data_IF_285477144057
#
_entry.id   IF_285477144057
#
_cell.length_a   1.000
_cell.length_b   1.000
_cell.length_c   1.000
_cell.angle_alpha   90.00
_cell.angle_beta   90.00
_cell.angle_gamma   90.00
#
_symmetry.space_group_name_H-M   'P 1'
#
loop_
_entity.id
_entity.type
_entity.pdbx_description
1 polymer ?
#
# COMPACT_ATOMS: atom_id res chain seq x y z
N UNK A 1 12.66 -26.39 -31.21
CA UNK A 1 12.19 -26.83 -32.49
C UNK A 1 12.07 -28.22 -32.13
N UNK A 2 10.53 -28.89 -32.05
CA UNK A 2 10.02 -30.16 -32.07
C UNK A 2 10.36 -31.07 -32.98
N UNK A 3 11.06 -32.27 -32.15
CA UNK A 3 11.88 -33.52 -33.08
C UNK A 3 10.95 -33.88 -34.21
N UNK A 4 11.63 -33.89 -35.48
CA UNK A 4 10.74 -34.68 -36.62
C UNK A 4 10.92 -35.96 -36.27
N UNK A 5 8.95 -36.33 -36.37
CA UNK A 5 8.81 -37.77 -36.11
C UNK A 5 9.27 -38.04 -37.48
N UNK A 6 10.45 -39.11 -37.82
CA UNK A 6 10.72 -39.73 -38.97
C UNK A 6 9.50 -40.67 -39.06
N UNK A 7 9.09 -41.42 -38.54
CA UNK A 7 7.96 -42.36 -38.83
C UNK A 7 6.90 -41.67 -39.34
N UNK A 8 6.05 -40.89 -39.20
CA UNK A 8 5.18 -39.69 -39.43
C UNK A 8 5.24 -39.28 -41.25
N UNK A 9 6.77 -38.58 -40.81
CA UNK A 9 7.19 -38.85 -42.45
C UNK A 9 7.12 -39.38 -43.54
N UNK A 10 7.81 -40.58 -42.77
CA UNK A 10 7.75 -41.29 -43.82
C UNK A 10 6.90 -42.51 -44.35
N UNK A 11 5.93 -42.30 -43.72
CA UNK A 11 4.26 -42.66 -43.98
C UNK A 11 3.80 -41.90 -45.02
N UNK A 12 4.05 -40.65 -44.52
CA UNK A 12 2.96 -39.45 -45.49
C UNK A 12 3.78 -39.58 -46.93
N UNK A 13 5.04 -39.81 -46.73
CA UNK A 13 6.09 -40.01 -48.63
C UNK A 13 5.35 -41.37 -49.02
N UNK A 14 5.28 -42.37 -48.22
CA UNK A 14 4.46 -43.14 -48.55
C UNK A 14 3.53 -42.72 -49.38
N UNK A 15 2.57 -41.85 -48.65
CA UNK A 15 1.33 -41.94 -49.08
C UNK A 15 1.11 -41.53 -50.19
N UNK A 16 1.77 -40.82 -49.86
CA UNK A 16 1.90 -39.52 -51.57
C UNK A 16 2.58 -40.01 -52.66
N UNK A 17 3.31 -41.56 -52.76
CA UNK A 17 3.81 -41.90 -53.82
C UNK A 17 3.18 -42.87 -54.40
N UNK A 18 1.83 -43.23 -53.35
CA UNK A 18 1.00 -43.82 -54.09
C UNK A 18 -0.22 -43.30 -54.62
N UNK A 19 -0.97 -41.96 -53.97
CA UNK A 19 -1.32 -41.19 -54.54
C UNK A 19 -1.21 -40.98 -56.26
N UNK A 20 0.30 -40.55 -56.34
CA UNK A 20 0.77 -40.20 -57.48
C UNK A 20 0.92 -41.37 -58.45
N UNK A 21 1.44 -42.52 -58.26
CA UNK A 21 0.70 -43.57 -58.93
C UNK A 21 -0.92 -43.88 -59.76
N UNK A 22 -1.79 -43.53 -58.90
CA UNK A 22 -3.05 -43.41 -59.06
C UNK A 22 -3.49 -42.76 -60.04
N UNK A 23 -2.89 -41.40 -59.85
CA UNK A 23 -3.02 -40.25 -60.53
C UNK A 23 -2.25 -40.27 -62.02
N UNK A 24 -1.41 -40.87 -62.20
CA UNK A 24 -0.68 -41.15 -63.01
C UNK A 24 -1.25 -42.22 -64.30
N UNK A 25 -2.28 -43.33 -63.72
CA UNK A 25 -2.68 -44.42 -63.62
C UNK A 25 -4.00 -43.93 -64.87
N UNK A 26 -4.85 -43.31 -63.77
CA UNK A 26 -6.04 -42.68 -64.42
C UNK A 26 -6.09 -41.80 -65.57
N UNK A 27 -4.78 -40.75 -65.55
CA UNK A 27 -4.70 -39.83 -66.46
C UNK A 27 -3.99 -40.92 -67.71
N UNK A 28 -3.59 -42.23 -67.57
CA UNK A 28 -3.27 -42.78 -69.07
C UNK A 28 -5.06 -43.05 -69.80
N UNK A 29 -6.27 -43.29 -68.84
CA UNK A 29 -7.19 -43.89 -69.23
C UNK A 29 -7.93 -42.00 -70.26
N UNK A 30 -7.63 -41.02 -69.18
CA UNK A 30 -7.95 -39.65 -69.98
C UNK A 30 -6.37 -38.68 -70.08
N UNK A 31 -5.87 -39.02 -71.65
CA UNK A 31 -4.82 -38.64 -71.84
C UNK A 31 -4.95 -37.17 -71.89
N UNK A 32 -6.38 -36.61 -72.67
CA UNK A 32 -6.91 -35.35 -73.07
C UNK A 32 -7.16 -34.22 -71.67
N UNK A 33 -6.90 -34.87 -70.45
CA UNK A 33 -7.74 -34.19 -69.63
C UNK A 33 -6.45 -33.69 -68.72
N UNK A 34 -6.44 -32.01 -68.86
CA UNK A 34 -5.61 -31.48 -68.04
C UNK A 34 -6.18 -30.71 -67.22
N UNK A 35 -6.03 -31.02 -65.89
CA UNK A 35 -6.01 -30.22 -64.86
C UNK A 35 -4.30 -30.18 -64.22
N UNK A 36 -5.16 -28.15 -63.96
CA UNK A 36 -4.15 -27.33 -63.37
C UNK A 36 -3.68 -27.95 -61.55
N UNK A 37 -2.61 -27.91 -60.86
CA UNK A 37 -2.26 -27.87 -60.06
C UNK A 37 -2.88 -26.89 -59.14
N UNK A 38 -3.56 -27.05 -58.10
CA UNK A 38 -4.28 -26.25 -56.77
C UNK A 38 -2.99 -25.37 -56.19
N UNK A 39 -2.25 -26.40 -55.60
CA UNK A 39 -1.17 -26.02 -54.83
C UNK A 39 0.05 -25.30 -56.32
N UNK A 40 -0.08 -25.48 -57.16
CA UNK A 40 0.89 -24.79 -58.44
C UNK A 40 0.74 -24.54 -59.12
N UNK A 41 -0.60 -23.61 -59.94
CA UNK A 41 -1.56 -22.91 -60.69
C UNK A 41 -1.27 -22.65 -61.46
N UNK A 42 0.51 -22.61 -62.10
CA UNK A 42 0.98 -22.30 -63.09
C UNK A 42 1.35 -23.67 -63.73
N UNK A 43 1.21 -24.82 -63.30
CA UNK A 43 1.97 -26.21 -63.50
C UNK A 43 1.16 -26.92 -64.04
N UNK A 44 1.00 -27.78 -64.85
CA UNK A 44 -0.16 -28.49 -65.10
C UNK A 44 0.66 -29.84 -64.26
N UNK A 45 -0.87 -31.00 -63.81
CA UNK A 45 -0.59 -31.81 -62.37
C UNK A 45 0.83 -32.95 -62.91
N UNK A 46 0.45 -33.36 -64.33
CA UNK A 46 1.71 -34.06 -64.84
C UNK A 46 3.63 -33.79 -64.32
N UNK A 47 3.51 -32.16 -64.10
CA UNK A 47 4.78 -31.47 -64.37
C UNK A 47 5.58 -31.65 -63.11
N UNK A 48 4.61 -31.70 -61.91
CA UNK A 48 5.21 -31.97 -60.56
C UNK A 48 5.83 -32.96 -60.09
N UNK A 49 7.16 -33.00 -60.18
CA UNK A 49 7.67 -34.02 -59.44
C UNK A 49 7.71 -34.80 -58.12
N UNK A 50 7.51 -35.49 -57.64
CA UNK A 50 7.80 -36.10 -56.22
C UNK A 50 8.99 -35.83 -55.45
N UNK A 51 10.00 -34.88 -56.36
CA UNK A 51 11.30 -34.76 -55.40
C UNK A 51 11.35 -33.57 -54.66
N UNK A 52 10.63 -32.22 -55.09
CA UNK A 52 10.39 -30.81 -54.92
C UNK A 52 10.08 -30.89 -53.20
N UNK A 53 9.86 -31.92 -52.50
CA UNK A 53 9.69 -31.60 -51.09
C UNK A 53 10.96 -32.04 -50.35
N UNK A 54 11.62 -30.89 -49.52
CA UNK A 54 12.62 -31.00 -49.11
C UNK A 54 12.17 -31.98 -48.00
N UNK A 55 13.43 -32.88 -46.86
CA UNK A 55 13.29 -33.39 -45.83
C UNK A 55 12.62 -32.97 -44.39
N UNK A 56 12.01 -31.71 -43.82
CA UNK A 56 11.74 -31.61 -42.60
C UNK A 56 10.41 -30.60 -42.97
N UNK A 57 9.91 -30.66 -43.82
CA UNK A 57 8.77 -30.26 -44.01
C UNK A 57 7.29 -30.67 -43.78
N UNK A 58 6.68 -31.24 -42.82
CA UNK A 58 5.48 -31.39 -42.65
C UNK A 58 4.27 -31.05 -43.45
N UNK A 59 4.14 -29.39 -42.97
CA UNK A 59 3.12 -29.08 -43.65
C UNK A 59 3.11 -29.22 -45.30
N UNK A 60 3.99 -29.08 -46.12
CA UNK A 60 4.26 -28.37 -47.40
C UNK A 60 3.82 -30.41 -47.86
N UNK A 61 4.45 -31.08 -47.45
CA UNK A 61 3.74 -32.55 -47.47
C UNK A 61 2.65 -33.14 -47.61
N UNK A 62 1.95 -32.42 -46.37
CA UNK A 62 0.34 -32.61 -46.32
C UNK A 62 -0.43 -32.12 -47.52
N UNK A 63 0.28 -30.32 -47.93
CA UNK A 63 -0.62 -29.71 -49.01
C UNK A 63 -0.11 -29.99 -49.94
N UNK A 64 0.55 -30.81 -50.31
CA UNK A 64 1.03 -31.68 -52.03
C UNK A 64 0.02 -32.89 -51.55
N UNK A 65 0.28 -34.01 -50.44
CA UNK A 65 -0.89 -35.20 -50.53
C UNK A 65 -2.30 -34.73 -51.08
N UNK A 66 -2.75 -33.19 -50.36
CA UNK A 66 -4.13 -32.46 -50.59
C UNK A 66 -4.52 -32.53 -52.04
N UNK A 67 -3.35 -32.00 -52.85
CA UNK A 67 -3.45 -31.51 -54.17
C UNK A 67 -3.72 -32.16 -54.82
N UNK A 68 -2.96 -33.55 -54.75
CA UNK A 68 -2.49 -34.67 -55.40
C UNK A 68 -4.22 -35.85 -54.80
N UNK A 69 -4.69 -35.83 -53.79
CA UNK A 69 -5.91 -35.97 -53.89
C UNK A 69 -7.29 -35.75 -54.17
N UNK A 70 -6.89 -34.35 -54.35
CA UNK A 70 -7.84 -33.44 -55.10
C UNK A 70 -8.04 -33.53 -56.46
N UNK A 71 -6.74 -33.73 -57.20
CA UNK A 71 -6.34 -34.23 -58.64
C UNK A 71 -7.32 -35.75 -58.68
N UNK A 72 -6.65 -36.86 -57.83
CA UNK A 72 -7.62 -38.13 -57.91
C UNK A 72 -8.93 -38.04 -58.15
N UNK A 73 -9.82 -37.08 -56.99
CA UNK A 73 -10.95 -37.16 -57.17
C UNK A 73 -11.25 -36.84 -58.63
N UNK A 74 -10.58 -34.83 -59.06
CA UNK A 74 -11.41 -35.46 -60.48
C UNK A 74 -11.44 -35.97 -61.34
N UNK A 75 -10.43 -37.08 -61.39
CA UNK A 75 -9.76 -37.78 -62.58
C UNK A 75 -10.94 -39.10 -62.05
N UNK A 76 -11.17 -39.67 -60.86
CA UNK A 76 -12.35 -40.27 -60.93
C UNK A 76 -13.70 -39.72 -61.05
N UNK A 77 -14.01 -38.46 -61.07
CA UNK A 77 -15.54 -38.26 -60.87
C UNK A 77 -15.27 -38.63 -62.78
N UNK A 78 -14.16 -37.41 -63.59
CA UNK A 78 -14.20 -37.35 -65.14
C UNK A 78 -14.46 -39.03 -65.53
N UNK A 79 -13.48 -40.01 -64.86
CA UNK A 79 -13.42 -41.54 -65.04
C UNK A 79 -14.50 -41.79 -65.34
N UNK A 80 -15.47 -41.47 -64.30
CA UNK A 80 -16.93 -41.95 -63.91
C UNK A 80 -18.32 -41.57 -64.90
N UNK A 81 -17.63 -40.23 -65.50
CA UNK A 81 -18.59 -39.45 -66.20
C UNK A 81 -18.10 -40.17 -67.94
N UNK A 82 -17.17 -40.61 -67.99
CA UNK A 82 -17.06 -41.22 -69.25
C UNK A 82 -18.02 -42.39 -69.98
N UNK A 83 -18.66 -42.29 -70.73
CA UNK A 83 -19.86 -43.08 -70.99
C UNK A 83 -19.66 -44.58 -71.28
N UNK A 84 -18.51 -45.18 -71.52
CA UNK A 84 -17.83 -46.71 -70.89
C UNK A 84 -18.55 -46.89 -69.57
N UNK A 85 -18.49 -46.07 -68.53
CA UNK A 85 -18.72 -47.09 -67.06
C UNK A 85 -20.19 -47.12 -67.07
N UNK A 86 -21.07 -47.73 -67.84
CA UNK A 86 -22.79 -47.86 -67.87
C UNK A 86 -23.01 -49.07 -67.29
N UNK A 87 -22.27 -49.50 -66.23
CA UNK A 87 -22.67 -50.64 -65.22
C UNK A 87 -22.78 -49.81 -63.77
N UNK A 88 -23.57 -50.35 -63.13
CA UNK A 88 -24.05 -50.02 -61.63
C UNK A 88 -23.14 -50.82 -60.79
N UNK A 89 -22.42 -49.75 -59.83
CA UNK A 89 -21.95 -50.27 -58.93
C UNK A 89 -22.21 -49.70 -57.97
N UNK A 90 -22.64 -50.72 -56.67
CA UNK A 90 -21.65 -51.43 -55.95
C UNK A 90 -22.34 -52.34 -54.92
N UNK A 91 -22.25 -53.76 -54.32
CA UNK A 91 -22.18 -54.25 -53.47
C UNK A 91 -21.25 -53.96 -52.40
N UNK A 92 -21.81 -54.24 -51.02
CA UNK A 92 -21.40 -52.75 -50.22
C UNK A 92 -19.76 -52.71 -50.38
N UNK A 93 -19.42 -51.74 -49.23
CA UNK A 93 -18.23 -51.69 -49.36
C UNK A 93 -18.07 -51.65 -47.77
N UNK A 94 -17.05 -52.69 -47.36
CA UNK A 94 -16.91 -53.24 -46.30
C UNK A 94 -15.40 -52.05 -45.94
N UNK A 95 -15.55 -51.53 -44.57
CA UNK A 95 -13.84 -50.33 -44.33
C UNK A 95 -13.18 -51.46 -43.35
N UNK A 96 -12.02 -51.90 -44.24
CA UNK A 96 -10.57 -52.03 -43.70
C UNK A 96 -10.63 -51.51 -42.12
N UNK A 97 -10.16 -51.99 -41.04
CA UNK A 97 -9.78 -51.94 -39.89
C UNK A 97 -8.55 -51.03 -39.66
N UNK A 98 -7.70 -50.70 -40.32
CA UNK A 98 -5.90 -49.70 -40.77
C UNK A 98 -5.57 -50.03 -41.60
N UNK A 99 -5.88 -48.75 -42.35
CA UNK A 99 -5.44 -48.21 -43.93
C UNK A 99 -5.10 -47.13 -44.10
N UNK A 100 -3.83 -46.90 -44.40
CA UNK A 100 -3.17 -45.81 -44.63
C UNK A 100 -3.89 -44.42 -45.77
N UNK A 101 -3.66 -43.36 -46.08
CA UNK A 101 -4.34 -42.86 -47.28
C UNK A 101 -4.78 -43.08 -48.24
N UNK A 102 -3.36 -43.22 -48.74
CA UNK A 102 -3.12 -43.54 -49.69
C UNK A 102 -3.37 -45.45 -50.33
N UNK A 103 -3.37 -45.86 -49.21
CA UNK A 103 -3.76 -47.34 -49.58
C UNK A 103 -5.09 -47.46 -49.40
N UNK A 104 -6.13 -46.78 -48.42
CA UNK A 104 -7.94 -46.38 -49.09
C UNK A 104 -7.97 -46.01 -50.79
N UNK A 105 -7.00 -45.13 -51.20
CA UNK A 105 -7.12 -44.55 -52.63
C UNK A 105 -6.96 -45.44 -53.52
N UNK A 106 -6.37 -46.19 -53.24
CA UNK A 106 -5.63 -47.33 -54.23
C UNK A 106 -6.91 -49.01 -54.29
N UNK A 107 -6.95 -48.47 -52.56
CA UNK A 107 -8.17 -49.93 -52.68
C UNK A 107 -9.58 -49.10 -53.33
N UNK A 108 -9.94 -48.09 -53.66
CA UNK A 108 -11.31 -47.54 -53.94
C UNK A 108 -10.65 -47.68 -55.62
N UNK A 109 -9.39 -47.39 -56.31
CA UNK A 109 -9.22 -47.43 -57.40
C UNK A 109 -9.49 -48.71 -58.09
N UNK A 110 -8.69 -49.92 -57.36
CA UNK A 110 -8.95 -51.33 -57.80
C UNK A 110 -10.33 -51.19 -58.06
N UNK A 111 -11.18 -50.83 -57.18
CA UNK A 111 -12.62 -51.34 -57.39
C UNK A 111 -13.16 -50.77 -58.41
N UNK A 112 -12.91 -49.76 -58.84
CA UNK A 112 -13.39 -49.06 -59.88
C UNK A 112 -12.63 -49.40 -60.90
N UNK A 113 -11.69 -49.52 -61.32
CA UNK A 113 -10.62 -50.18 -62.83
C UNK A 113 -11.06 -51.68 -62.97
N UNK A 114 -11.76 -52.02 -61.61
CA UNK A 114 -12.23 -53.71 -61.96
C UNK A 114 -13.86 -53.23 -62.96
N UNK A 115 -14.52 -52.09 -62.92
CA UNK A 115 -15.80 -51.92 -63.72
C UNK A 115 -15.32 -51.42 -65.24
N UNK A 116 -14.14 -51.50 -65.65
CA UNK A 116 -13.86 -51.73 -67.04
C UNK A 116 -13.51 -53.19 -67.50
N UNK A 117 -13.97 -53.98 -67.65
CA UNK A 117 -13.42 -55.41 -67.90
C UNK A 117 -14.71 -55.46 -69.15
N UNK A 118 -14.32 -55.02 -69.64
CA UNK A 118 -14.96 -55.44 -71.37
C UNK A 118 -14.59 -54.09 -72.12
N UNK A 119 -13.77 -54.91 -73.47
CA UNK A 119 -12.93 -53.86 -74.30
C UNK A 119 -12.09 -52.81 -74.18
N UNK A 120 -10.65 -54.55 -73.66
CA UNK A 120 -9.29 -53.90 -74.27
C UNK A 120 -9.18 -55.14 -75.29
N UNK A 121 -9.66 -55.29 -76.54
CA UNK A 121 -9.59 -56.00 -77.30
C UNK A 121 -8.47 -55.26 -78.38
N UNK A 122 -7.61 -55.59 -78.43
CA UNK A 122 -6.20 -54.95 -79.49
C UNK A 122 -5.58 -53.90 -78.51
N UNK A 123 -4.37 -54.67 -78.29
CA UNK A 123 -2.97 -54.31 -77.92
C UNK A 123 -2.18 -55.37 -77.59
N UNK A 124 -1.67 -56.34 -78.76
CA UNK A 124 -0.38 -57.52 -78.63
C UNK A 124 0.49 -56.61 -77.91
N UNK A 125 1.44 -57.32 -76.39
CA UNK A 125 2.54 -56.97 -76.21
C UNK A 125 3.93 -57.78 -76.97
N UNK A 126 4.73 -56.65 -77.43
CA UNK A 126 5.54 -57.07 -78.42
C UNK A 126 5.99 -58.33 -78.22
N UNK A 127 6.18 -59.28 -78.39
CA UNK A 127 7.12 -60.63 -78.43
C UNK A 127 8.48 -60.17 -78.55
N UNK A 128 9.36 -60.46 -77.95
CA UNK A 128 10.64 -60.90 -77.73
C UNK A 128 10.83 -61.93 -78.15
N UNK A 129 11.50 -62.38 -78.88
CA UNK A 129 12.66 -64.06 -79.46
C UNK A 129 12.23 -65.18 -78.56
N UNK A 130 11.88 -66.22 -79.70
CA UNK A 130 12.25 -67.48 -78.93
C UNK A 130 13.74 -67.41 -79.50
N UNK A 131 14.72 -67.54 -78.56
CA UNK A 131 16.29 -68.33 -79.20
C UNK A 131 16.45 -69.34 -78.08
N UNK A 132 16.15 -70.64 -79.15
CA UNK A 132 16.85 -71.42 -79.02
C UNK A 132 17.21 -72.15 -77.78
N UNK A 133 17.06 -73.69 -76.93
CA UNK A 133 17.66 -75.11 -76.72
C UNK A 133 16.89 -76.20 -77.52
N UNK A 134 17.11 -76.64 -78.56
CA UNK A 134 16.81 -77.84 -78.56
C UNK A 134 17.41 -78.87 -78.01
N UNK A 135 16.59 -79.09 -77.09
CA UNK A 135 17.37 -80.52 -76.36
C UNK A 135 17.57 -81.54 -77.17
N UNK A 136 17.47 -82.34 -77.98
CA UNK A 136 16.67 -83.57 -78.67
C UNK A 136 16.99 -84.64 -77.85
N UNK A 137 15.71 -85.18 -77.19
CA UNK A 137 15.05 -85.79 -76.55
C UNK A 137 15.15 -87.19 -77.15
N UNK A 138 16.08 -88.08 -76.30
CA UNK A 138 16.10 -89.20 -76.83
C UNK A 138 14.78 -90.37 -77.34
N UNK A 139 13.78 -89.69 -77.35
CA UNK A 139 11.97 -90.32 -77.43
C UNK A 139 11.78 -90.34 -78.74
N UNK A 140 12.43 -89.38 -80.00
CA UNK A 140 12.16 -89.07 -81.26
C UNK A 140 12.69 -90.80 -81.98
N UNK A 141 13.65 -91.06 -81.25
CA UNK A 141 14.15 -92.43 -82.18
C UNK A 141 14.10 -93.92 -82.29
N UNK A 142 13.00 -94.11 -81.44
CA UNK A 142 12.38 -95.43 -81.10
C UNK A 142 10.72 -95.39 -81.63
N UNK A 143 10.83 -96.58 -82.74
CA UNK A 143 9.13 -96.59 -82.64
C UNK A 143 9.28 -98.00 -81.36
N UNK A 144 8.25 -97.39 -80.48
CA UNK A 144 7.24 -98.24 -79.94
C UNK A 144 6.20 -98.24 -80.68
N UNK A 145 6.62 -99.97 -80.99
CA UNK A 145 4.68 -100.71 -81.59
C UNK A 145 3.89 -99.63 -81.37
N UNK A 146 3.00 -99.52 -82.17
CA UNK A 146 1.70 -98.67 -81.88
C UNK A 146 0.89 -99.96 -80.93
N UNK A 147 0.61 -100.23 -79.86
CA UNK A 147 -0.28 -100.83 -79.16
C UNK A 147 -1.36 -101.39 -79.91
N UNK A 148 -1.46 -102.85 -80.53
CA UNK A 148 -2.38 -103.09 -81.71
C UNK A 148 -3.93 -103.21 -81.29
N UNK A 149 -3.72 -102.92 -79.78
CA UNK A 149 -5.39 -102.57 -79.13
C UNK A 149 -5.76 -101.55 -79.15
N UNK A 150 -6.58 -101.03 -80.16
CA UNK A 150 -7.39 -99.44 -79.95
C UNK A 150 -7.70 -99.05 -78.69
N UNK A 151 -8.42 -100.10 -78.25
CA UNK A 151 -9.24 -100.03 -76.31
C UNK A 151 -8.07 -99.96 -75.71
N UNK A 152 -7.04 -100.64 -76.05
CA UNK A 152 -5.51 -100.17 -74.82
C UNK A 152 -4.99 -98.83 -75.01
N UNK A 153 -5.16 -98.31 -76.51
CA UNK A 153 -4.54 -96.95 -76.51
C UNK A 153 -5.94 -95.83 -76.14
N UNK A 154 -6.76 -95.69 -76.22
CA UNK A 154 -7.65 -95.12 -75.03
C UNK A 154 -7.35 -95.11 -73.93
N UNK A 155 -7.42 -96.14 -73.22
CA UNK A 155 -7.30 -96.38 -71.87
C UNK A 155 -5.57 -95.92 -71.30
N UNK A 156 -4.80 -95.60 -72.05
CA UNK A 156 -3.62 -95.11 -71.73
C UNK A 156 -3.64 -93.46 -71.83
N UNK A 157 -4.64 -93.16 -73.14
CA UNK A 157 -4.36 -91.60 -73.30
C UNK A 157 -5.51 -91.23 -72.10
N UNK A 158 -6.22 -92.04 -71.15
CA UNK A 158 -7.45 -91.57 -70.17
C UNK A 158 -6.55 -91.73 -68.88
N UNK A 159 -5.57 -92.36 -69.06
CA UNK A 159 -5.04 -92.57 -67.78
C UNK A 159 -3.83 -91.47 -67.94
N UNK A 160 -3.45 -91.32 -69.04
CA UNK A 160 -2.54 -89.91 -69.01
C UNK A 160 -3.19 -88.64 -68.79
N UNK A 161 -4.46 -88.74 -69.17
CA UNK A 161 -5.06 -87.09 -69.28
C UNK A 161 -5.80 -87.32 -67.92
N UNK A 162 -5.86 -87.82 -66.91
CA UNK A 162 -6.52 -88.08 -65.86
C UNK A 162 -5.18 -87.36 -64.90
N UNK A 163 -3.97 -87.98 -65.32
CA UNK A 163 -2.92 -87.56 -64.67
C UNK A 163 -2.32 -85.97 -64.90
N UNK A 164 -2.30 -85.78 -65.90
CA UNK A 164 -2.18 -84.14 -66.54
C UNK A 164 -3.09 -83.26 -65.76
N UNK A 165 -4.37 -83.47 -65.72
CA UNK A 165 -5.18 -82.78 -64.98
C UNK A 165 -4.98 -82.55 -63.52
N UNK A 166 -4.74 -83.92 -62.92
CA UNK A 166 -4.11 -83.71 -61.24
C UNK A 166 -2.71 -83.55 -61.01
N UNK A 167 -2.24 -82.57 -62.17
CA UNK A 167 -0.92 -81.81 -61.99
C UNK A 167 -1.31 -80.66 -61.72
N UNK A 168 -2.21 -80.01 -62.45
CA UNK A 168 -2.29 -78.76 -62.18
C UNK A 168 -3.14 -78.18 -60.17
N UNK A 169 -2.89 -79.57 -59.91
CA UNK A 169 -3.35 -79.47 -58.35
C UNK A 169 -1.87 -79.25 -57.77
N UNK A 170 -1.28 -78.03 -57.92
CA UNK A 170 -0.24 -77.59 -57.48
C UNK A 170 0.75 -77.63 -56.18
N UNK A 171 -0.16 -79.25 -55.57
CA UNK A 171 0.32 -79.61 -53.88
C UNK A 171 0.06 -81.14 -54.09
N UNK A 172 -0.53 -81.42 -55.04
CA UNK A 172 -0.28 -83.30 -54.53
C UNK A 172 1.15 -83.83 -54.76
N UNK A 173 2.01 -84.60 -54.42
CA UNK A 173 3.44 -84.82 -53.95
C UNK A 173 3.29 -86.36 -54.14
N UNK A 174 2.20 -87.12 -53.82
CA UNK A 174 2.16 -88.49 -53.92
C UNK A 174 2.08 -88.70 -55.23
N UNK A 175 0.78 -87.56 -56.10
CA UNK A 175 0.81 -88.28 -57.15
C UNK A 175 1.80 -87.50 -58.26
N UNK A 176 2.32 -86.32 -57.82
CA UNK A 176 3.59 -86.04 -58.83
C UNK A 176 4.64 -87.07 -58.65
N UNK A 177 4.60 -87.64 -57.30
CA UNK A 177 6.07 -88.83 -57.29
C UNK A 177 5.10 -90.44 -58.49
N UNK A 178 4.24 -90.58 -57.94
CA UNK A 178 4.06 -91.86 -58.94
C UNK A 178 3.07 -91.71 -60.55
N UNK A 179 3.14 -90.23 -60.90
CA UNK A 179 3.33 -89.92 -62.14
C UNK A 179 4.97 -90.26 -62.95
N UNK A 180 5.77 -89.74 -62.32
CA UNK A 180 6.99 -89.94 -62.37
C UNK A 180 7.70 -91.39 -62.76
N UNK A 181 7.13 -92.20 -62.08
CA UNK A 181 7.18 -93.92 -61.72
C UNK A 181 6.48 -94.67 -63.29
N UNK A 182 4.69 -93.85 -62.98
CA UNK A 182 4.48 -94.72 -64.37
C UNK A 182 4.61 -93.89 -65.52
N UNK A 183 5.14 -92.68 -65.85
CA UNK A 183 5.66 -92.16 -67.02
C UNK A 183 6.80 -93.00 -67.93
N UNK A 184 7.48 -93.37 -66.63
CA UNK A 184 8.37 -94.43 -67.04
C UNK A 184 8.52 -95.93 -67.66
N UNK A 185 7.26 -96.43 -66.68
CA UNK A 185 6.86 -97.29 -67.42
C UNK A 185 5.67 -97.97 -67.61
N UNK A 186 4.94 -97.30 -67.86
CA UNK A 186 3.39 -96.97 -68.40
C UNK A 186 2.85 -98.06 -69.12
N UNK A 187 4.28 -98.95 -70.20
CA UNK A 187 3.68 -99.90 -71.10
C UNK A 187 4.49 -101.33 -70.84
N UNK A 188 4.70 -101.50 -69.80
CA UNK A 188 5.06 -102.78 -69.12
C UNK A 188 3.85 -102.94 -68.01
N UNK A 189 2.79 -102.13 -67.65
CA UNK A 189 2.27 -102.63 -66.88
C UNK A 189 0.83 -102.60 -67.54
N UNK A 190 -0.22 -103.48 -66.77
CA UNK A 190 -1.76 -103.41 -67.07
C UNK A 190 -2.29 -102.18 -66.49
N UNK A 191 -3.56 -101.73 -67.25
CA UNK A 191 -4.09 -100.32 -67.44
C UNK A 191 -4.85 -100.91 -65.96
N UNK A 192 -5.46 -101.85 -65.46
CA UNK A 192 -5.82 -101.95 -63.93
C UNK A 192 -4.84 -101.89 -63.08
N UNK A 193 -3.74 -102.17 -63.37
CA UNK A 193 -2.51 -101.55 -62.17
C UNK A 193 -2.52 -99.95 -62.07
N UNK A 194 -1.97 -99.89 -63.34
CA UNK A 194 -1.98 -98.33 -63.73
C UNK A 194 -3.07 -97.29 -62.61
N UNK A 195 -4.27 -97.96 -62.63
CA UNK A 195 -5.29 -97.28 -62.60
C UNK A 195 -5.88 -97.35 -61.30
N UNK A 196 -5.36 -98.86 -60.92
CA UNK A 196 -5.37 -99.11 -59.08
C UNK A 196 -4.28 -98.36 -58.50
N UNK A 197 -3.36 -97.88 -59.07
CA UNK A 197 -2.28 -97.14 -58.71
C UNK A 197 -2.48 -95.48 -57.93
N UNK A 198 -3.13 -95.27 -59.49
CA UNK A 198 -3.64 -93.41 -59.41
C UNK A 198 -4.83 -93.72 -58.31
N UNK A 199 -5.77 -94.43 -58.28
CA UNK A 199 -6.47 -94.47 -57.62
C UNK A 199 -6.32 -94.34 -55.86
N UNK A 200 -5.51 -95.10 -55.50
CA UNK A 200 -4.71 -95.07 -54.41
C UNK A 200 -3.93 -94.58 -54.17
N UNK A 201 -3.01 -93.78 -54.91
CA UNK A 201 -2.42 -92.43 -54.63
C UNK A 201 -3.24 -91.17 -54.39
N UNK A 202 -4.58 -90.97 -54.94
CA UNK A 202 -5.19 -90.24 -55.00
C UNK A 202 -6.28 -90.04 -53.72
N UNK A 203 -6.60 -91.25 -53.50
CA UNK A 203 -7.32 -91.56 -51.68
C UNK A 203 -5.97 -91.16 -50.63
N UNK A 204 -4.63 -91.50 -50.58
CA UNK A 204 -3.88 -91.23 -49.88
C UNK A 204 -3.46 -90.03 -49.70
N UNK A 205 -3.73 -89.19 -50.76
CA UNK A 205 -3.56 -87.61 -51.19
C UNK A 205 -4.94 -86.55 -50.23
N UNK A 206 -5.46 -87.54 -50.77
CA UNK A 206 -7.34 -86.75 -49.77
C UNK A 206 -7.09 -86.88 -48.55
N UNK A 207 -6.71 -87.98 -47.94
CA UNK A 207 -6.42 -88.50 -46.89
C UNK A 207 -5.63 -87.45 -46.13
N UNK A 208 -4.14 -87.16 -46.34
CA UNK A 208 -3.46 -86.44 -46.41
C UNK A 208 -3.61 -84.76 -45.66
N UNK A 209 -4.60 -84.66 -47.05
CA UNK A 209 -5.02 -83.10 -47.18
C UNK A 209 -6.11 -83.24 -45.84
N UNK A 210 -6.73 -84.08 -45.63
CA UNK A 210 -7.71 -83.92 -44.37
C UNK A 210 -7.21 -84.13 -43.43
N UNK A 211 -6.10 -84.50 -43.25
CA UNK A 211 -5.44 -84.76 -41.83
C UNK A 211 -4.29 -82.87 -41.21
N UNK A 212 -4.41 -82.71 -42.74
CA UNK A 212 -4.26 -81.32 -42.74
C UNK A 212 -4.82 -80.52 -42.68
N UNK A 213 -6.01 -80.46 -42.96
CA UNK A 213 -7.20 -79.71 -42.67
C UNK A 213 -7.81 -79.81 -40.83
N UNK A 214 -8.06 -81.08 -40.84
CA UNK A 214 -8.07 -80.97 -39.28
C UNK A 214 -7.26 -80.41 -38.27
N UNK A 215 -6.10 -80.27 -38.54
CA UNK A 215 -4.87 -79.73 -37.65
C UNK A 215 -4.80 -78.72 -37.81
N UNK A 216 -4.59 -77.67 -38.89
CA UNK A 216 -5.48 -76.18 -38.96
C UNK A 216 -6.47 -75.89 -38.34
N UNK A 217 -7.30 -76.69 -38.66
CA UNK A 217 -8.79 -76.07 -37.80
C UNK A 217 -8.46 -76.57 -36.13
N UNK A 218 -7.54 -77.48 -35.66
CA UNK A 218 -7.39 -77.03 -34.20
C UNK A 218 -6.84 -75.90 -33.97
N UNK A 219 -5.55 -75.81 -35.15
CA UNK A 219 -4.91 -74.31 -34.56
C UNK A 219 -5.52 -73.08 -34.65
N UNK A 220 -7.06 -73.12 -35.50
CA UNK A 220 -7.69 -71.93 -35.18
C UNK A 220 -8.22 -72.17 -34.02
N UNK A 221 -9.05 -73.08 -33.61
CA UNK A 221 -9.57 -73.07 -32.05
C UNK A 221 -9.15 -72.48 -31.35
N UNK A 222 -7.55 -73.09 -31.07
CA UNK A 222 -6.42 -72.88 -30.04
C UNK A 222 -6.52 -71.52 -30.33
N UNK A 223 -6.14 -70.57 -31.52
CA UNK A 223 -6.29 -69.55 -31.65
C UNK A 223 -6.75 -68.18 -31.10
N UNK A 224 -8.39 -68.62 -31.43
CA UNK A 224 -10.08 -68.23 -31.26
C UNK A 224 -10.10 -68.08 -29.64
N UNK A 225 -10.11 -69.21 -29.27
CA UNK A 225 -9.92 -69.24 -27.50
C UNK A 225 -8.99 -68.61 -26.97
N UNK A 226 -7.26 -68.53 -27.34
CA UNK A 226 -7.09 -67.17 -26.82
C UNK A 226 -7.23 -65.68 -26.83
N UNK A 227 -7.41 -65.07 -28.06
CA UNK A 227 -8.18 -64.35 -28.69
C UNK A 227 -9.19 -63.77 -28.12
N UNK A 228 -9.96 -64.85 -27.32
CA UNK A 228 -11.04 -64.54 -26.48
C UNK A 228 -10.48 -64.32 -25.21
N UNK A 229 -10.23 -65.13 -24.70
CA UNK A 229 -9.17 -64.94 -23.47
C UNK A 229 -8.29 -63.42 -23.21
N UNK A 230 -7.73 -63.19 -24.04
CA UNK A 230 -7.36 -61.83 -24.33
C UNK A 230 -8.57 -61.02 -24.14
N UNK A 231 -9.03 -60.89 -24.96
CA UNK A 231 -10.44 -59.85 -25.49
C UNK A 231 -11.27 -59.96 -23.84
N UNK A 232 -11.25 -60.74 -23.06
CA UNK A 232 -11.92 -61.05 -21.53
C UNK A 232 -11.40 -59.85 -20.83
N UNK A 233 -9.73 -60.16 -20.81
CA UNK A 233 -8.89 -59.96 -19.77
C UNK A 233 -8.82 -58.19 -20.35
N UNK A 234 -8.45 -57.74 -21.39
CA UNK A 234 -8.93 -56.38 -22.23
C UNK A 234 -9.73 -55.81 -21.40
N UNK A 235 -11.47 -56.13 -21.82
CA UNK A 235 -12.51 -55.81 -21.17
C UNK A 235 -12.59 -55.16 -19.81
N UNK A 236 -12.08 -56.60 -19.39
CA UNK A 236 -11.37 -56.16 -17.90
C UNK A 236 -10.50 -54.77 -16.98
N UNK A 237 -9.56 -54.77 -17.96
CA UNK A 237 -8.49 -53.42 -17.80
C UNK A 237 -9.38 -51.89 -17.79
N UNK A 238 -9.95 -52.11 -19.38
CA UNK A 238 -11.07 -51.07 -19.59
C UNK A 238 -11.68 -50.64 -18.35
N UNK A 239 -12.53 -51.53 -18.05
CA UNK A 239 -13.55 -51.23 -16.77
C UNK A 239 -13.12 -50.86 -15.10
N UNK A 240 -11.55 -51.62 -15.14
CA UNK A 240 -10.65 -51.05 -14.25
C UNK A 240 -10.16 -49.48 -14.23
N UNK A 241 -9.80 -49.42 -15.59
CA UNK A 241 -9.31 -47.75 -15.97
C UNK A 241 -11.06 -46.73 -15.81
N UNK A 242 -11.68 -47.15 -15.72
CA UNK A 242 -12.92 -46.48 -16.25
C UNK A 242 -13.78 -46.19 -14.50
N UNK A 243 -13.56 -47.43 -13.33
CA UNK A 243 -13.70 -46.71 -12.30
C UNK A 243 -12.43 -46.20 -11.80
N UNK A 244 -11.54 -46.09 -12.19
CA UNK A 244 -9.88 -45.78 -11.37
C UNK A 244 -10.33 -43.67 -12.15
N UNK A 245 -10.95 -43.62 -13.26
CA UNK A 245 -11.17 -42.61 -13.89
C UNK A 245 -12.72 -41.58 -13.17
N UNK A 246 -13.69 -42.19 -12.94
CA UNK A 246 -14.61 -42.34 -11.71
C UNK A 246 -14.35 -41.48 -10.68
N UNK A 247 -13.19 -42.88 -10.18
CA UNK A 247 -13.06 -42.07 -8.85
C UNK A 247 -11.73 -40.88 -9.05
N UNK A 248 -11.16 -40.53 -9.61
CA UNK A 248 -10.48 -39.56 -10.33
C UNK A 248 -11.30 -37.81 -10.16
N UNK A 249 -12.07 -38.02 -10.88
CA UNK A 249 -13.44 -37.38 -10.82
C UNK A 249 -14.00 -36.60 -9.39
N UNK A 250 -14.39 -37.78 -8.80
CA UNK A 250 -14.76 -37.02 -7.42
C UNK A 250 -14.06 -36.59 -6.88
N UNK A 251 -12.29 -37.10 -6.47
CA UNK A 251 -10.91 -36.50 -5.74
C UNK A 251 -11.15 -35.17 -6.44
N UNK A 252 -11.16 -34.89 -8.04
CA UNK A 252 -10.87 -33.23 -8.11
C UNK A 252 -11.96 -32.65 -7.81
N UNK A 253 -12.96 -33.38 -7.93
CA UNK A 253 -14.29 -32.28 -6.94
C UNK A 253 -14.25 -31.38 -5.63
N UNK A 254 -13.87 -32.92 -4.76
CA UNK A 254 -13.06 -32.97 -3.75
C UNK A 254 -12.16 -31.31 -3.40
N UNK A 255 -11.43 -31.62 -4.17
CA UNK A 255 -9.98 -30.87 -4.29
C UNK A 255 -9.96 -29.85 -4.53
N UNK A 256 -11.37 -29.52 -5.63
CA UNK A 256 -11.46 -27.97 -6.09
C UNK A 256 -12.67 -27.34 -4.58
N UNK A 257 -13.44 -28.22 -4.01
CA UNK A 257 -14.61 -27.70 -2.92
C UNK A 257 -13.48 -27.31 -1.56
N UNK A 258 -12.56 -28.11 -1.74
CA UNK A 258 -11.15 -27.51 -0.62
C UNK A 258 -10.72 -26.65 -1.02
N UNK A 259 -10.50 -26.50 -2.30
CA UNK A 259 -9.55 -25.27 -2.62
C UNK A 259 -10.60 -23.71 -2.25
N UNK A 260 -11.77 -23.84 -2.56
CA UNK A 260 -12.42 -23.16 -2.65
C UNK A 260 -12.61 -22.66 -1.03
N UNK A 261 -12.67 -23.57 0.06
CA UNK A 261 -12.83 -23.28 1.77
C UNK A 261 -11.60 -22.96 2.33
N UNK A 262 -10.40 -22.83 1.16
CA UNK A 262 -9.23 -22.39 1.92
C UNK A 262 -9.06 -21.10 1.65
N UNK A 263 -9.50 -20.71 0.13
CA UNK A 263 -9.57 -19.50 0.08
C UNK A 263 -10.71 -18.32 0.93
N UNK A 264 -11.71 -19.25 1.27
CA UNK A 264 -12.53 -18.36 2.13
C UNK A 264 -12.05 -18.07 3.58
N UNK A 265 -11.45 -19.38 4.08
CA UNK A 265 -10.78 -19.04 5.31
C UNK A 265 -9.75 -18.23 5.47
N UNK A 266 -9.02 -18.26 4.01
CA UNK A 266 -7.76 -17.22 3.64
C UNK A 266 -8.00 -15.98 4.05
N UNK A 267 -9.79 -15.11 3.36
CA UNK A 267 -10.36 -14.07 3.37
C UNK A 267 -10.50 -13.85 4.82
N UNK A 268 -11.01 -14.86 5.69
CA UNK A 268 -11.80 -14.78 7.01
C UNK A 268 -10.09 -14.24 7.79
N UNK A 269 -9.07 -14.93 7.68
CA UNK A 269 -8.37 -14.36 8.66
C UNK A 269 -7.33 -13.41 7.96
N UNK A 270 -7.47 -13.12 6.81
CA UNK A 270 -7.01 -11.26 6.77
C UNK A 270 -8.18 -10.33 7.04
N UNK A 271 -9.66 -10.76 7.23
CA UNK A 271 -10.20 -10.02 7.80
C UNK A 271 -10.20 -9.55 8.65
N UNK A 272 -10.10 -10.17 9.69
CA UNK A 272 -9.40 -10.78 11.47
C UNK A 272 -8.34 -10.08 11.68
N UNK A 273 -7.34 -10.44 10.75
CA UNK A 273 -5.94 -9.35 11.46
C UNK A 273 -5.88 -7.55 10.87
N UNK A 274 -6.57 -7.46 9.81
CA UNK A 274 -7.24 -6.13 9.81
C UNK A 274 -8.20 -5.73 11.41
N UNK A 275 -8.85 -6.57 11.59
CA UNK A 275 -9.59 -5.96 12.63
C UNK A 275 -8.94 -5.72 13.85
N UNK A 276 -8.13 -7.27 13.97
CA UNK A 276 -7.00 -7.09 15.34
C UNK A 276 -5.90 -5.52 15.37
N UNK A 277 -5.55 -5.68 13.87
CA UNK A 277 -4.61 -4.19 13.52
C UNK A 277 -5.63 -2.73 14.25
N UNK A 278 -6.46 -2.67 14.10
CA UNK A 278 -7.65 -1.97 14.14
C UNK A 278 -7.85 -1.79 15.53
N UNK A 279 -8.18 -2.76 16.47
CA UNK A 279 -8.02 -2.75 17.86
C UNK A 279 -6.81 -2.77 18.49
N UNK A 280 -5.83 -2.83 17.92
CA UNK A 280 -4.23 -2.54 18.82
C UNK A 280 -3.83 -1.23 18.58
N UNK A 281 -4.26 -0.44 17.48
CA UNK A 281 -4.45 0.92 17.56
C UNK A 281 -5.67 1.73 18.19
N UNK A 282 -6.80 1.12 18.51
CA UNK A 282 -7.41 1.77 19.40
C UNK A 282 -7.09 1.58 21.02
N UNK A 283 -6.22 0.22 21.19
CA UNK A 283 -5.69 0.00 22.56
C UNK A 283 -5.16 1.11 22.90
N UNK A 284 -3.39 1.45 21.78
CA UNK A 284 -2.82 2.35 21.66
C UNK A 284 -2.85 3.88 22.10
N UNK A 285 -4.08 4.28 21.58
CA UNK A 285 -4.50 5.39 22.04
C UNK A 285 -5.22 5.63 23.09
N UNK A 286 -5.85 4.38 23.48
CA UNK A 286 -6.49 4.54 24.88
C UNK A 286 -5.97 4.20 26.17
N UNK A 287 -4.46 3.66 25.93
CA UNK A 287 -3.29 4.05 26.53
C UNK A 287 -2.59 5.01 26.97
N UNK A 288 -2.71 5.98 25.69
CA UNK A 288 -2.31 7.12 25.41
C UNK A 288 -2.82 8.30 26.34
N UNK A 289 -4.00 7.77 25.70
CA UNK A 289 -5.34 8.83 26.91
C UNK A 289 -5.70 8.84 28.57
N UNK A 290 -5.24 7.70 29.14
CA UNK A 290 -4.99 7.46 30.13
C UNK A 290 -3.59 7.71 31.20
N UNK A 291 -2.75 7.81 30.41
CA UNK A 291 -1.40 8.05 30.20
C UNK A 291 -1.26 9.57 30.65
N UNK A 292 -1.69 10.38 29.68
CA UNK A 292 -2.07 11.92 29.92
C UNK A 292 -2.91 12.06 30.68
N UNK A 293 -4.28 11.13 31.19
CA UNK A 293 -5.09 11.84 32.57
C UNK A 293 -4.27 11.57 33.71
N UNK A 294 -3.80 10.34 33.57
CA UNK A 294 -2.76 10.35 35.07
C UNK A 294 -1.66 11.34 35.49
N UNK A 295 -0.63 11.71 34.04
CA UNK A 295 -0.55 13.38 34.33
C UNK A 295 -0.98 13.98 34.94
N UNK A 296 -2.25 14.46 34.40
CA UNK A 296 -3.20 15.34 34.61
C UNK A 296 -3.25 15.67 36.39
N UNK A 297 -3.51 14.14 36.64
CA UNK A 297 -4.01 14.25 37.65
C UNK A 297 -2.79 14.54 39.10
N UNK A 298 -1.61 13.71 38.79
CA UNK A 298 -0.86 14.00 39.40
C UNK A 298 -0.30 15.39 39.43
N UNK A 299 -0.29 16.46 38.64
CA UNK A 299 -0.32 17.81 37.78
C UNK A 299 -1.75 18.45 39.19
N UNK A 300 -2.69 17.84 39.45
CA UNK A 300 -3.91 18.58 40.33
C UNK A 300 -3.45 18.07 41.29
N UNK A 301 -3.04 16.40 41.79
CA UNK A 301 -2.64 16.22 43.10
C UNK A 301 -1.73 17.04 43.79
N UNK A 302 -0.33 17.78 43.17
CA UNK A 302 0.67 18.88 42.92
C UNK A 302 0.08 20.13 43.81
N UNK A 303 -1.09 20.53 42.91
CA UNK A 303 -1.83 22.05 43.17
C UNK A 303 -2.55 22.06 43.97
N UNK A 304 -3.21 20.85 44.82
CA UNK A 304 -3.93 20.70 45.72
C UNK A 304 -2.66 20.71 47.08
N UNK A 305 -2.06 20.14 47.11
CA UNK A 305 -0.86 20.19 48.12
C UNK A 305 -0.09 21.44 47.89
N UNK A 306 0.04 22.15 47.25
CA UNK A 306 0.50 23.33 47.11
C UNK A 306 -0.75 24.55 47.54
N UNK A 307 -1.63 24.20 47.43
CA UNK A 307 -3.02 25.10 48.00
C UNK A 307 -3.03 25.17 49.27
N UNK A 308 -2.78 23.37 49.75
CA UNK A 308 -3.12 23.45 51.26
C UNK A 308 -2.08 23.93 51.99
N UNK A 309 -0.77 23.97 51.49
CA UNK A 309 0.66 24.49 52.17
C UNK A 309 0.03 26.40 52.17
N UNK A 310 -0.22 26.77 51.26
CA UNK A 310 -0.76 28.17 50.66
C UNK A 310 -1.61 28.44 51.82
N UNK A 311 -2.72 28.19 52.20
CA UNK A 311 -3.70 27.63 53.11
C UNK A 311 -3.34 27.74 54.49
N UNK A 312 -2.40 27.01 55.14
CA UNK A 312 -1.74 26.94 56.17
C UNK A 312 -0.95 28.10 56.66
N UNK A 313 -0.03 28.84 55.50
CA UNK A 313 0.50 29.66 55.94
C UNK A 313 -0.51 30.72 56.20
N UNK A 314 -1.51 31.28 55.13
CA UNK A 314 -2.85 32.06 55.14
C UNK A 314 -3.34 31.87 56.42
N UNK A 315 -3.23 30.75 57.45
CA UNK A 315 -4.12 30.26 58.60
C UNK A 315 -3.04 31.18 59.46
N UNK A 316 -1.78 30.57 59.48
CA UNK A 316 -0.74 31.25 59.84
C UNK A 316 -0.90 32.78 60.27
N UNK A 317 -0.54 33.53 59.08
CA UNK A 317 -0.80 35.08 59.23
C UNK A 317 -2.07 35.58 59.61
N UNK A 318 -3.33 35.21 59.34
CA UNK A 318 -4.49 35.38 60.09
C UNK A 318 -4.31 35.47 61.35
N UNK A 319 -3.72 34.33 62.18
CA UNK A 319 -3.65 34.36 63.69
C UNK A 319 -2.72 35.36 63.94
N UNK A 320 -1.19 35.61 63.14
CA UNK A 320 -1.05 36.68 63.54
C UNK A 320 -1.08 37.90 63.79
N UNK A 321 -1.97 37.86 62.65
CA UNK A 321 -3.25 39.29 62.39
C UNK A 321 -4.35 39.78 63.87
N UNK A 322 -4.89 38.53 64.23
CA UNK A 322 -5.68 38.27 65.41
C UNK A 322 -4.61 38.84 66.46
N UNK A 323 -3.79 38.33 66.98
CA UNK A 323 -2.86 38.92 67.50
C UNK A 323 -2.92 39.77 68.29
N UNK A 324 -2.27 40.61 66.76
CA UNK A 324 -1.85 42.12 66.71
C UNK A 324 -3.01 43.31 66.71
N UNK A 325 -4.05 42.37 66.32
CA UNK A 325 -5.37 42.93 67.09
C UNK A 325 -6.04 42.72 68.08
N UNK A 326 -5.23 41.93 68.96
CA UNK A 326 -5.85 41.60 70.45
C UNK A 326 -4.40 43.18 71.22
N UNK A 327 -3.77 43.01 70.43
CA UNK A 327 -2.57 44.09 71.36
C UNK A 327 -2.48 45.39 70.82
N UNK A 328 -3.06 45.43 69.70
CA UNK A 328 -4.01 47.19 69.80
C UNK A 328 -5.04 47.46 70.29
N UNK A 329 -6.11 46.64 70.43
CA UNK A 329 -7.27 46.30 71.33
C UNK A 329 -7.01 46.82 72.66
N UNK A 330 -5.66 45.93 73.30
CA UNK A 330 -5.12 46.43 74.56
C UNK A 330 -4.83 47.81 75.03
N UNK A 331 -3.97 48.38 74.15
CA UNK A 331 -3.49 49.49 73.87
C UNK A 331 -4.49 50.38 73.47
N UNK A 332 -5.65 50.55 73.31
CA UNK A 332 -6.53 51.08 72.91
C UNK A 332 -6.95 51.39 74.13
N UNK A 333 -7.57 50.46 75.08
CA UNK A 333 -7.89 49.94 76.27
C UNK A 333 -7.07 51.02 77.49
N UNK A 334 -5.79 51.09 77.15
CA UNK A 334 -5.02 51.40 78.33
C UNK A 334 -4.91 52.82 77.96
N UNK A 335 -4.45 53.48 76.57
CA UNK A 335 -5.25 54.72 76.49
C UNK A 335 -6.86 55.31 76.36
N UNK A 336 -7.35 54.95 76.05
CA UNK A 336 -8.63 54.96 77.00
C UNK A 336 -8.47 55.39 78.85
N UNK A 337 -8.14 54.48 79.31
CA UNK A 337 -8.29 54.49 80.99
C UNK A 337 -6.97 55.90 81.00
N UNK A 338 -5.80 56.21 80.27
CA UNK A 338 -5.14 57.38 80.35
C UNK A 338 -5.95 58.65 80.35
N UNK A 339 -6.70 58.61 79.27
CA UNK A 339 -7.52 59.71 78.70
C UNK A 339 -8.65 60.20 79.78
N UNK A 340 -9.58 58.91 80.78
CA UNK A 340 -10.02 58.82 81.68
C UNK A 340 -9.57 59.61 82.99
N UNK A 341 -8.52 59.22 83.05
CA UNK A 341 -7.32 59.70 84.27
C UNK A 341 -7.49 61.08 84.00
N UNK A 342 -6.88 61.85 82.83
CA UNK A 342 -6.63 63.43 82.37
C UNK A 342 -7.47 63.86 82.76
N UNK A 343 -9.15 63.47 81.99
CA UNK A 343 -10.48 63.99 82.18
C UNK A 343 -10.43 64.37 83.78
N UNK A 344 -10.19 63.24 84.43
CA UNK A 344 -10.52 63.42 85.77
C UNK A 344 -9.73 64.44 86.55
N UNK A 345 -8.05 64.60 86.22
CA UNK A 345 -7.55 65.87 86.43
C UNK A 345 -8.01 67.33 85.92
N UNK A 346 -8.39 67.59 84.96
CA UNK A 346 -9.40 68.50 84.55
C UNK A 346 -9.81 68.90 85.29
N UNK A 347 -11.10 68.11 85.92
CA UNK A 347 -12.36 68.37 86.19
C UNK A 347 -11.95 68.89 88.19
N UNK A 348 -10.82 68.57 88.12
CA UNK A 348 -10.40 68.84 90.07
C UNK A 348 -10.06 69.81 89.96
N UNK A 349 -9.53 71.20 88.81
CA UNK A 349 -8.89 72.13 89.01
C UNK A 349 -9.43 73.72 89.21
N UNK A 350 -9.90 73.69 90.85
CA UNK A 350 -10.43 75.02 91.42
C UNK A 350 -9.28 76.15 91.03
N UNK A 351 -8.40 76.21 90.53
CA UNK A 351 -7.50 77.51 89.89
C UNK A 351 -7.82 77.78 89.04
N UNK A 352 -8.53 77.62 88.02
CA UNK A 352 -8.68 77.34 87.04
C UNK A 352 -10.29 79.10 87.21
N UNK A 353 -10.96 78.72 87.76
CA UNK A 353 -11.80 80.06 88.61
C UNK A 353 -11.18 81.28 88.89
N UNK A 354 -10.05 80.64 90.16
CA UNK A 354 -9.66 81.60 90.44
C UNK A 354 -8.86 82.71 89.48
N UNK A 355 -8.46 82.15 88.24
CA UNK A 355 -7.85 82.74 87.26
C UNK A 355 -8.83 83.56 86.71
N UNK A 356 -9.81 83.16 86.23
CA UNK A 356 -10.65 83.56 85.30
C UNK A 356 -11.46 84.83 85.97
N UNK A 357 -11.13 84.88 87.76
CA UNK A 357 -11.58 85.92 88.76
C UNK A 357 -10.63 87.22 88.38
N UNK A 358 -9.18 86.86 88.72
CA UNK A 358 -8.66 87.32 88.92
C UNK A 358 -8.11 88.50 87.28
N UNK A 359 -8.74 87.66 85.97
CA UNK A 359 -8.57 88.63 84.63
C UNK A 359 -9.79 89.24 84.37
N UNK A 360 -10.64 89.21 85.13
CA UNK A 360 -11.61 90.48 85.67
C UNK A 360 -11.26 91.69 86.24
N UNK A 361 -10.52 91.51 87.14
CA UNK A 361 -10.19 92.03 87.98
C UNK A 361 -8.79 93.32 87.56
N UNK A 362 -8.32 93.07 86.57
CA UNK A 362 -6.90 93.19 86.05
C UNK A 362 -7.87 94.25 84.37
N UNK A 363 -8.76 93.54 83.81
CA UNK A 363 -9.78 94.02 82.74
C UNK A 363 -10.27 95.67 83.08
N UNK A 364 -10.88 95.77 84.57
CA UNK A 364 -11.56 96.59 85.35
C UNK A 364 -10.40 97.84 85.61
N UNK A 365 -9.21 97.51 86.39
CA UNK A 365 -8.54 98.26 86.66
C UNK A 365 -7.62 99.08 85.55
N UNK A 366 -7.11 98.46 84.32
CA UNK A 366 -6.97 98.57 82.67
C UNK A 366 -8.07 99.93 82.17
N UNK A 367 -9.04 99.32 82.49
CA UNK A 367 -10.11 100.17 82.04
C UNK A 367 -10.20 102.05 82.56
N UNK A 368 -9.97 101.35 83.69
CA UNK A 368 -10.18 102.91 84.60
C UNK A 368 -9.03 103.71 84.22
N UNK A 369 -8.07 102.94 84.20
CA UNK A 369 -6.07 103.61 83.83
C UNK A 369 -6.45 104.49 82.12
N UNK A 370 -6.99 103.55 81.17
CA UNK A 370 -7.16 103.99 80.17
C UNK A 370 -8.30 105.42 79.85
N UNK A 371 -9.43 105.81 81.04
CA UNK A 371 -10.15 106.80 80.65
C UNK A 371 -9.75 107.90 81.45
N UNK A 372 -8.41 107.41 82.56
CA UNK A 372 -7.41 108.93 83.13
C UNK A 372 -6.54 109.25 81.92
N UNK A 373 -6.19 108.37 81.56
CA UNK A 373 -4.97 108.82 80.27
C UNK A 373 -5.76 109.36 78.86
N UNK A 374 -6.87 109.48 78.78
CA UNK A 374 -7.81 109.77 77.74
C UNK A 374 -7.56 111.44 77.89
N UNK A 375 -8.18 111.93 78.82
CA UNK A 375 -8.16 112.73 79.90
C UNK A 375 -7.31 113.68 79.89
N UNK A 376 -5.51 113.39 80.20
CA UNK A 376 -4.59 113.66 80.06
C UNK A 376 -4.52 114.40 78.76
N UNK A 377 -4.19 113.15 77.89
CA UNK A 377 -3.98 113.30 76.74
C UNK A 377 -4.92 114.86 75.81
N UNK A 378 -6.32 114.73 75.83
CA UNK A 378 -6.88 116.35 75.94
C UNK A 378 -6.17 117.36 76.27
N UNK A 379 -5.70 117.49 77.54
CA UNK A 379 -4.86 118.57 78.35
C UNK A 379 -3.25 118.69 77.52
N UNK A 380 -3.24 117.68 77.22
CA UNK A 380 -1.59 117.81 76.27
C UNK A 380 -2.12 118.78 74.67
N UNK A 381 -2.71 118.07 74.23
CA UNK A 381 -2.99 118.33 72.99
C UNK A 381 -3.60 120.09 72.95
N UNK A 382 -4.60 120.47 73.49
CA UNK A 382 -4.77 122.24 74.00
C UNK A 382 -3.24 122.71 74.32
N UNK A 383 -2.34 122.30 74.96
CA UNK A 383 -1.25 122.69 74.86
C UNK A 383 -0.10 122.97 74.09
N UNK A 384 0.42 121.71 73.37
CA UNK A 384 1.03 121.68 71.92
C UNK A 384 0.51 122.92 70.90
N UNK A 385 -1.05 123.18 70.52
CA UNK A 385 -1.72 123.95 70.07
C UNK A 385 -1.41 125.46 70.39
N UNK A 386 -1.12 125.67 71.27
CA UNK A 386 -0.73 127.29 72.11
C UNK A 386 0.84 127.14 71.77
N UNK A 387 1.60 126.11 71.99
CA UNK A 387 3.18 126.80 71.31
C UNK A 387 3.13 126.72 70.12
N UNK A 388 2.48 126.03 69.37
CA UNK A 388 2.58 126.31 67.60
C UNK A 388 2.45 127.87 67.30
N UNK A 389 1.45 128.21 67.64
CA UNK A 389 1.22 129.41 67.57
C UNK A 389 2.14 130.90 68.42
N UNK A 390 2.98 130.39 69.39
CA UNK A 390 4.06 131.31 69.47
C UNK A 390 5.30 131.01 68.68
N UNK A 391 5.51 129.86 68.61
CA UNK A 391 6.32 129.74 67.47
C UNK A 391 6.54 130.41 66.37
N UNK A 392 5.23 130.51 65.48
CA UNK A 392 4.97 131.12 64.09
C UNK A 392 5.61 132.79 64.07
N UNK A 393 5.20 133.39 65.27
CA UNK A 393 5.35 135.14 65.45
C UNK A 393 6.56 135.12 65.96
N UNK A 394 7.75 134.16 66.59
CA UNK A 394 8.96 134.79 66.27
C UNK A 394 10.02 134.38 65.42
N UNK A 395 9.41 133.52 64.20
CA UNK A 395 9.79 133.35 62.82
C UNK A 395 9.62 135.05 62.26
N UNK A 396 8.56 135.17 62.04
CA UNK A 396 8.13 136.64 61.48
C UNK A 396 9.32 137.87 61.89
N UNK A 397 9.79 138.05 63.03
CA UNK A 397 10.32 138.70 64.20
C UNK A 397 11.95 138.68 63.52
N UNK A 398 12.28 138.27 62.86
CA UNK A 398 13.57 137.64 62.86
C UNK A 398 13.85 138.42 61.41
N UNK A 399 13.08 137.87 60.32
CA UNK A 399 13.42 138.14 59.02
C UNK A 399 13.22 139.57 58.29
N UNK A 400 12.24 140.53 59.32
CA UNK A 400 12.16 141.89 58.67
C UNK A 400 13.31 142.58 59.20
N UNK A 401 14.50 142.15 59.75
CA UNK A 401 15.48 142.72 60.53
C UNK A 401 16.57 142.91 59.33
N UNK A 402 16.66 141.64 58.47
CA UNK A 402 17.73 141.81 57.30
C UNK A 402 17.91 142.40 56.05
N UNK A 403 16.69 143.42 55.54
CA UNK A 403 16.85 143.95 53.96
C UNK A 403 16.82 145.72 54.34
N UNK A 404 16.72 146.55 55.60
CA UNK A 404 17.17 147.45 55.07
C UNK A 404 17.67 148.34 56.50
N UNK A 405 18.84 147.59 56.67
CA UNK A 405 19.98 148.48 57.37
C UNK A 405 21.33 148.68 56.89
N UNK A 406 20.69 149.28 55.30
CA UNK A 406 22.37 149.46 54.52
C UNK A 406 21.49 151.40 54.28
N UNK A 407 21.49 152.50 54.28
CA UNK A 407 21.71 153.59 54.38
C UNK A 407 21.27 154.28 55.75
N UNK A 408 22.74 155.36 56.45
CA UNK A 408 22.51 155.96 57.34
C UNK A 408 21.54 156.73 57.86
N UNK A 409 21.14 157.08 59.23
CA UNK A 409 22.17 158.05 59.65
C UNK A 409 21.50 158.53 60.80
N UNK A 410 23.06 159.23 61.95
CA UNK A 410 23.09 160.10 63.28
C UNK A 410 21.32 160.52 63.97
N UNK A 411 21.69 160.23 65.21
CA UNK A 411 21.59 161.04 66.28
C UNK A 411 20.19 160.81 67.35
N UNK A 412 20.42 161.03 68.28
CA UNK A 412 20.25 161.77 70.27
C UNK A 412 18.77 160.74 70.50
N UNK A 413 19.39 160.16 71.94
CA UNK A 413 18.39 160.70 73.19
C UNK A 413 16.98 159.42 73.60
N UNK A 414 16.82 159.52 74.45
CA UNK A 414 17.52 160.00 76.29
C UNK A 414 16.67 158.54 77.27
N UNK A 415 16.79 158.25 78.62
CA UNK A 415 16.27 158.32 79.60
C UNK A 415 15.80 157.43 80.06
N UNK A 416 16.21 156.08 81.33
CA UNK A 416 15.58 156.14 82.59
C UNK A 416 14.23 155.41 83.13
N UNK A 417 14.17 154.93 84.10
CA UNK A 417 14.72 153.76 85.03
C UNK A 417 13.74 153.00 85.81
N UNK A 418 14.36 151.96 86.34
CA UNK A 418 14.44 151.57 87.93
C UNK A 418 13.40 150.26 88.28
N UNK A 419 13.61 149.76 89.47
CA UNK A 419 13.10 148.61 90.63
C UNK A 419 13.05 147.27 90.72
N UNK A 420 14.65 146.64 91.10
CA UNK A 420 14.86 145.94 92.13
C UNK A 420 13.74 144.36 92.55
N UNK A 421 15.47 143.52 92.95
CA UNK A 421 15.09 142.33 93.76
C UNK A 421 14.22 141.19 93.61
N UNK A 422 15.04 140.13 92.92
CA UNK A 422 14.59 138.64 92.91
C UNK A 422 14.56 137.56 93.25
N UNK A 423 13.42 136.94 93.81
CA UNK A 423 13.31 135.60 94.71
C UNK A 423 14.12 134.04 94.42
N UNK A 424 14.35 134.12 93.06
CA UNK A 424 15.28 132.71 92.48
C UNK A 424 16.31 132.30 93.08
N UNK A 425 16.94 133.86 93.46
CA UNK A 425 18.52 133.55 94.64
C UNK A 425 17.96 132.66 95.64
N UNK A 426 16.96 132.82 96.47
CA UNK A 426 16.50 131.62 97.14
C UNK A 426 16.48 130.08 97.65
N UNK A 427 15.78 129.80 96.30
CA UNK A 427 15.88 128.30 95.78
C UNK A 427 17.29 127.38 95.45
N UNK A 428 18.13 128.41 95.12
CA UNK A 428 19.73 128.22 95.57
C UNK A 428 20.25 127.42 96.56
N UNK A 429 19.46 127.92 97.59
CA UNK A 429 20.03 127.79 98.78
C UNK A 429 19.76 126.36 99.28
N UNK A 430 18.17 126.01 99.64
CA UNK A 430 17.93 124.66 100.07
C UNK A 430 18.75 123.47 99.03
N UNK A 431 19.05 123.91 97.65
CA UNK A 431 18.87 122.87 97.26
C UNK A 431 20.74 122.51 97.01
N UNK A 432 21.91 123.67 97.71
CA UNK A 432 22.88 123.14 98.08
C UNK A 432 23.03 122.76 99.94
N UNK A 433 22.59 122.50 100.56
CA UNK A 433 22.00 122.14 102.20
C UNK A 433 21.74 121.00 101.74
N UNK A 434 20.83 120.14 100.93
CA UNK A 434 20.50 119.17 100.77
C UNK A 434 21.68 118.07 100.25
N UNK A 435 22.39 118.89 99.09
CA UNK A 435 23.83 117.94 98.75
C UNK A 435 24.85 117.55 99.87
N UNK A 436 24.72 118.55 100.48
CA UNK A 436 25.74 118.90 101.67
C UNK A 436 25.51 117.89 102.52
N UNK A 437 24.21 117.15 103.01
CA UNK A 437 23.91 116.60 104.02
C UNK A 437 23.41 114.85 103.58
N UNK A 438 23.18 114.56 102.32
CA UNK A 438 23.81 113.09 101.95
C UNK A 438 25.18 112.59 101.79
N UNK A 439 26.33 113.92 101.27
CA UNK A 439 27.57 113.28 101.27
C UNK A 439 28.10 113.28 102.60
N UNK A 440 27.91 113.77 103.89
CA UNK A 440 28.15 114.11 104.93
C UNK A 440 27.69 112.32 105.34
N UNK A 441 26.50 112.05 105.47
CA UNK A 441 25.68 110.93 105.73
C UNK A 441 26.48 109.89 105.19
N UNK A 442 27.06 109.80 103.80
CA UNK A 442 27.74 108.91 103.07
C UNK A 442 29.39 108.63 103.69
N UNK A 443 29.91 109.53 104.11
CA UNK A 443 31.07 109.56 104.74
C UNK A 443 30.97 108.80 105.77
N UNK A 444 29.95 109.14 106.86
CA UNK A 444 29.89 108.33 107.77
C UNK A 444 29.58 106.79 108.10
N UNK A 445 28.84 106.37 107.07
CA UNK A 445 28.43 105.37 107.13
C UNK A 445 30.05 104.50 106.73
N UNK A 446 30.82 105.02 106.04
CA UNK A 446 31.81 104.44 105.18
C UNK A 446 32.93 104.15 106.38
N UNK A 447 33.04 105.28 107.59
CA UNK A 447 33.37 104.95 108.56
C UNK A 447 33.39 104.37 109.90
N UNK A 448 31.84 104.15 109.61
CA UNK A 448 31.38 102.95 111.00
C UNK A 448 31.44 101.74 109.97
N UNK A 449 31.48 101.40 108.40
CA UNK A 449 31.82 100.07 108.86
C UNK A 449 33.13 99.82 108.56
N UNK A 450 34.04 100.49 108.09
CA UNK A 450 35.34 100.12 108.54
C UNK A 450 35.70 100.05 109.63
N UNK A 451 35.27 100.83 111.20
CA UNK A 451 35.46 100.51 112.12
C UNK A 451 34.94 98.99 112.83
N UNK A 452 33.51 98.92 112.29
CA UNK A 452 33.01 97.48 112.40
C UNK A 452 34.01 96.55 112.34
N UNK A 453 34.76 96.32 110.50
CA UNK A 453 35.52 95.72 110.16
C UNK A 453 36.72 95.42 110.99
N UNK A 454 37.14 96.52 111.46
CA UNK A 454 38.40 96.43 112.51
C UNK A 454 37.99 95.84 113.58
N UNK A 455 37.23 96.70 114.34
CA UNK A 455 36.79 95.29 115.49
C UNK A 455 36.65 94.39 115.31
N UNK A 456 36.03 93.77 114.31
CA UNK A 456 35.54 92.47 114.01
C UNK A 456 36.74 91.63 113.42
N UNK A 457 37.48 92.39 113.35
CA UNK A 457 39.27 91.34 112.99
C UNK A 457 40.19 91.76 114.16
N UNK A 458 39.90 92.65 115.03
CA UNK A 458 40.74 92.29 116.15
C UNK A 458 40.05 92.01 117.94
N UNK A 459 38.54 91.53 117.49
CA UNK A 459 38.00 90.57 118.32
C UNK A 459 38.46 89.29 118.14
N UNK A 460 38.64 88.39 117.01
CA UNK A 460 39.54 87.44 116.42
C UNK A 460 40.80 87.20 116.74
N UNK A 461 41.77 87.84 117.32
CA UNK A 461 42.96 87.69 117.84
C UNK A 461 43.25 87.50 119.44
N UNK A 462 42.26 87.65 120.20
CA UNK A 462 42.09 87.13 121.37
C UNK A 462 41.00 86.14 121.87
#
# INVERSE_FOLDING_TARGET
>A
MNPVNNILLLSLKHDLKSINGINLQLLRYLPEFQLKSWLFPTKKCTEIDTKVVGDNQYLKLLEYIVDKLYLMVNLMAKFLEDKRCQQPPFKSMEAPSSLSLGGASKLLWQKLEGLKSVETSKFDPPSFDASSSLSCDRYSQTPVEPISCKNCAVSITCVRSIMDELQDYKRCTLLSALRQTLKEDIYDRSQYGCLTQVSQAIIEEIRTQMSHLETLQAENIKMRTKLDSKNTKYKHSVEIIRQTNKSLQQSKTVAKNETLKNNSLSKTINDLRQSNTQLEHELAFCEQHVSTQASDLALSATNCELLKTSLKSVKLENANLSEEINSCKKMLAKTDSENKTLRAELDSCDKLEDFKRSIVEINIACRFTFEKLQKINLQIEKRSHNLENLADRVADFIDQRRINQNKRTKALRQTLPEITGDPVADMRKQLIINKASIKQLESDNRKLVETIHKIQDTSLKH
#
